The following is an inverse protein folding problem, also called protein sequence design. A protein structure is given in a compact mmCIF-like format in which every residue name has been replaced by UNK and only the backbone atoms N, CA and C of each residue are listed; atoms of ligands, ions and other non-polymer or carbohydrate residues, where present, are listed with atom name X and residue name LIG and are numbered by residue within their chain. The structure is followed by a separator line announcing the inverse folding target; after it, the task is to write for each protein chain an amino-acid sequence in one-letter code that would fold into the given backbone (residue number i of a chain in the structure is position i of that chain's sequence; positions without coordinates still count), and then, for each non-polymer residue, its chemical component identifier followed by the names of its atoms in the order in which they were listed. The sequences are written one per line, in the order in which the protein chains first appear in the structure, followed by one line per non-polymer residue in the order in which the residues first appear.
data_IF_892646680027
#
_entry.id   IF_892646680027
#
_cell.length_a   1.000
_cell.length_b   1.000
_cell.length_c   1.000
_cell.angle_alpha   90.00
_cell.angle_beta   90.00
_cell.angle_gamma   90.00
#
_symmetry.space_group_name_H-M   'P 1'
#
loop_
_entity.id
_entity.type
_entity.pdbx_description
1 polymer ?
#
# COMPACT_ATOMS: atom_id res chain seq x y z
N UNK A 1 6.19 2.10 12.79
CA UNK A 1 6.15 1.80 14.21
C UNK A 1 5.05 0.79 14.98
N UNK A 2 3.92 1.13 14.62
CA UNK A 2 2.78 -0.01 15.00
C UNK A 2 2.99 -1.50 14.60
N UNK A 3 3.07 -1.65 13.80
CA UNK A 3 2.97 -3.12 13.06
C UNK A 3 4.29 -3.50 13.94
N UNK A 4 5.08 -3.68 13.82
CA UNK A 4 6.73 -3.89 14.66
C UNK A 4 6.01 -4.02 16.31
N UNK A 5 5.36 -3.59 16.62
CA UNK A 5 4.72 -3.75 17.96
C UNK A 5 3.93 -4.58 17.91
N UNK A 6 2.40 -4.67 17.41
CA UNK A 6 1.76 -6.00 17.03
C UNK A 6 2.41 -7.26 17.31
N UNK A 7 3.66 -7.48 16.08
CA UNK A 7 4.23 -8.54 15.85
C UNK A 7 5.21 -8.68 17.41
N UNK A 8 5.51 -7.50 17.92
CA UNK A 8 6.17 -8.28 19.32
C UNK A 8 5.49 -8.74 20.41
N UNK A 9 4.06 -8.33 20.24
CA UNK A 9 2.84 -8.69 21.19
C UNK A 9 2.41 -9.90 20.60
N UNK A 10 2.29 -10.32 19.24
CA UNK A 10 1.81 -12.06 18.45
C UNK A 10 3.15 -13.02 19.55
N UNK A 11 4.73 -12.35 19.51
CA UNK A 11 5.66 -13.38 19.94
C UNK A 11 5.46 -13.75 21.23
N UNK A 12 5.03 -12.53 21.93
CA UNK A 12 5.37 -12.67 23.70
C UNK A 12 4.51 -13.58 23.69
N UNK A 13 2.88 -13.19 23.27
CA UNK A 13 1.89 -13.92 23.45
C UNK A 13 2.18 -15.64 23.05
N UNK A 14 2.51 -15.69 22.35
CA UNK A 14 2.99 -16.93 21.53
C UNK A 14 4.14 -17.94 22.98
N UNK A 15 5.44 -17.13 23.25
CA UNK A 15 5.97 -17.52 24.09
C UNK A 15 5.00 -17.93 25.16
N UNK A 16 4.09 -17.02 25.58
CA UNK A 16 3.77 -16.91 27.32
C UNK A 16 3.19 -18.09 27.45
N UNK A 17 2.37 -18.43 26.13
CA UNK A 17 1.40 -19.40 26.50
C UNK A 17 2.09 -21.31 25.70
N UNK A 18 3.72 -21.40 25.93
CA UNK A 18 4.34 -22.33 25.97
C UNK A 18 4.71 -23.22 24.07
N UNK A 19 4.68 -21.99 23.29
CA UNK A 19 5.30 -22.45 22.37
C UNK A 19 6.85 -22.11 22.26
N UNK A 20 7.19 -23.17 21.61
CA UNK A 20 8.87 -23.23 21.39
C UNK A 20 9.05 -22.67 19.92
N UNK A 21 8.24 -22.48 18.92
CA UNK A 21 8.43 -21.56 18.05
C UNK A 21 8.25 -22.92 16.65
N UNK A 22 8.67 -22.40 15.50
CA UNK A 22 8.26 -22.78 14.33
C UNK A 22 6.84 -22.92 13.75
N UNK A 23 6.03 -22.69 14.26
CA UNK A 23 4.45 -21.89 14.13
C UNK A 23 4.74 -20.59 13.42
N UNK A 24 3.23 -20.87 12.81
CA UNK A 24 3.07 -19.36 12.09
C UNK A 24 2.09 -18.42 12.96
N UNK A 25 2.33 -17.60 13.51
CA UNK A 25 1.76 -16.43 14.37
C UNK A 25 0.73 -16.18 13.91
N UNK A 26 -0.46 -16.81 13.20
CA UNK A 26 -1.63 -15.88 12.92
C UNK A 26 -2.56 -15.05 13.62
N UNK A 27 -2.31 -15.28 14.92
CA UNK A 27 -2.64 -13.77 15.55
C UNK A 27 -2.08 -11.97 15.29
N UNK A 28 -0.91 -12.03 14.61
CA UNK A 28 -0.22 -11.32 14.03
C UNK A 28 -1.35 -10.37 13.27
N UNK A 29 -1.66 -10.93 12.14
CA UNK A 29 -2.14 -10.63 10.87
C UNK A 29 -3.93 -10.30 11.53
N UNK A 30 -4.45 -11.07 12.29
CA UNK A 30 -5.47 -10.91 12.74
C UNK A 30 -4.94 -9.23 13.88
N UNK A 31 -4.09 -9.13 14.76
CA UNK A 31 -4.17 -7.84 15.73
C UNK A 31 -3.50 -6.58 14.55
N UNK A 32 -2.98 -7.00 13.43
CA UNK A 32 -2.96 -5.79 12.27
C UNK A 32 -4.47 -5.09 11.65
N UNK A 33 -4.85 -6.37 11.22
CA UNK A 33 -6.60 -5.79 10.62
C UNK A 33 -7.16 -5.05 11.34
N UNK A 34 -7.14 -5.42 12.88
CA UNK A 34 -7.66 -4.91 14.09
C UNK A 34 -7.40 -3.51 14.77
N UNK A 35 -6.00 -2.83 13.52
CA UNK A 35 -5.28 -1.97 14.04
C UNK A 35 -5.68 -0.85 13.41
N UNK A 36 -5.56 0.45 13.91
CA UNK A 36 -5.80 2.05 12.85
C UNK A 36 -4.81 1.53 12.01
N UNK A 37 -3.81 0.95 11.66
CA UNK A 37 -2.61 1.01 10.60
C UNK A 37 -3.51 0.06 9.45
N UNK A 38 -3.97 -1.00 9.68
CA UNK A 38 -5.29 -1.34 8.55
C UNK A 38 -6.11 -0.19 8.18
N UNK A 39 -6.92 0.42 8.99
CA UNK A 39 -7.67 1.19 8.77
C UNK A 39 -7.40 2.41 7.98
N UNK A 40 -6.57 2.96 8.07
CA UNK A 40 -5.23 3.91 7.29
C UNK A 40 -5.12 3.18 5.84
N UNK A 41 -4.09 2.28 5.58
CA UNK A 41 -4.33 1.85 4.50
C UNK A 41 -4.85 1.07 3.96
N UNK A 42 -6.44 1.07 4.41
CA UNK A 42 -7.61 0.75 3.95
C UNK A 42 -7.81 2.14 3.32
N UNK A 43 -8.14 3.02 3.95
CA UNK A 43 -8.41 4.29 3.23
C UNK A 43 -7.88 4.68 2.28
N UNK A 44 -6.40 4.47 2.07
CA UNK A 44 -5.49 5.39 1.22
C UNK A 44 -5.45 3.73 -0.20
N UNK A 45 -6.07 3.33 0.16
CA UNK A 45 -5.94 1.79 -1.02
C UNK A 45 -6.06 2.46 -2.51
N UNK A 46 -6.72 3.06 -2.58
CA UNK A 46 -7.12 3.22 -4.15
C UNK A 46 -6.18 4.81 -4.93
N UNK A 47 -5.35 4.91 -3.99
CA UNK A 47 -4.65 6.46 -4.28
C UNK A 47 -3.50 6.11 -5.46
N UNK A 48 -2.67 5.43 -5.40
CA UNK A 48 -1.54 5.21 -6.38
C UNK A 48 -2.21 4.50 -7.48
N UNK A 49 -3.16 3.37 -7.46
CA UNK A 49 -3.86 3.00 -8.69
C UNK A 49 -4.59 3.75 -9.20
N UNK A 50 -5.71 4.43 -8.36
CA UNK A 50 -6.20 6.02 -9.38
C UNK A 50 -4.94 6.77 -9.85
N UNK A 51 -3.87 6.89 -9.36
CA UNK A 51 -3.00 7.97 -10.55
C UNK A 51 -2.36 7.26 -11.75
N UNK A 52 -2.22 5.65 -11.71
CA UNK A 52 -1.59 4.89 -12.69
C UNK A 52 -2.69 4.90 -13.77
N UNK A 53 -3.99 4.45 -13.31
CA UNK A 53 -5.27 4.27 -14.47
C UNK A 53 -5.59 5.58 -14.89
N UNK A 54 -5.72 6.67 -14.44
CA UNK A 54 -6.53 8.09 -14.83
C UNK A 54 -5.39 9.08 -14.88
N UNK A 55 -3.78 9.05 -14.42
CA UNK A 55 -2.82 10.04 -14.60
C UNK A 55 -3.22 11.15 -13.68
N UNK A 56 -2.31 12.27 -13.71
CA UNK A 56 -2.79 13.08 -12.96
C UNK A 56 -3.68 14.46 -12.94
N UNK A 57 -3.92 14.14 -14.33
CA UNK A 57 -4.99 15.01 -14.58
C UNK A 57 -6.55 14.68 -13.99
N UNK A 58 -6.38 13.54 -14.04
CA UNK A 58 -8.21 13.00 -13.85
C UNK A 58 -7.94 11.74 -12.32
N UNK A 59 -6.51 11.65 -12.27
CA UNK A 59 -6.54 11.10 -10.66
C UNK A 59 -6.86 11.91 -9.12
N UNK A 60 -6.22 13.05 -9.63
CA UNK A 60 -6.41 14.06 -8.55
C UNK A 60 -7.75 14.36 -8.23
N UNK A 61 -8.34 14.39 -8.91
CA UNK A 61 -9.94 15.29 -8.77
C UNK A 61 -10.79 13.77 -8.20
N UNK A 62 -10.14 12.82 -9.09
CA UNK A 62 -10.70 11.21 -7.86
C UNK A 62 -10.42 11.54 -6.94
N UNK A 63 -9.05 11.43 -6.45
CA UNK A 63 -8.88 11.02 -5.06
C UNK A 63 -9.14 12.20 -3.90
N UNK A 64 -9.69 13.47 -4.29
CA UNK A 64 -9.64 14.66 -3.86
C UNK A 64 -11.32 13.88 -3.45
N UNK A 65 -12.09 13.67 -4.17
CA UNK A 65 -13.65 12.67 -4.11
C UNK A 65 -13.68 11.74 -2.55
N UNK A 66 -12.50 10.46 -3.58
CA UNK A 66 -12.49 9.69 -2.72
C UNK A 66 -11.97 9.59 -0.99
N UNK A 67 -10.85 11.14 -0.77
CA UNK A 67 -10.59 11.05 0.68
C UNK A 67 -11.70 12.47 1.48
N UNK A 68 -11.53 13.26 0.65
CA UNK A 68 -12.29 14.89 1.17
C UNK A 68 -13.93 14.51 1.37
N UNK A 69 -14.97 13.62 0.60
CA UNK A 69 -16.13 13.41 0.34
C UNK A 69 -16.39 12.09 0.82
N UNK A 70 -15.99 11.05 0.09
CA UNK A 70 -16.23 9.39 0.91
C UNK A 70 -15.34 8.79 2.22
N UNK A 71 -14.24 9.72 2.23
CA UNK A 71 -13.70 9.34 3.47
C UNK A 71 -12.63 8.18 3.31
N UNK A 72 -12.33 7.82 2.25
CA UNK A 72 -11.80 6.33 1.84
C UNK A 72 -12.82 4.83 2.08
N UNK A 73 -13.39 5.33 1.93
CA UNK A 73 -14.93 4.34 1.90
C UNK A 73 -15.63 4.03 0.57
N UNK A 74 -15.15 4.06 -0.40
CA UNK A 74 -15.36 4.29 -1.82
C UNK A 74 -15.99 2.54 -1.87
N UNK A 75 -16.82 1.90 -2.16
CA UNK A 75 -17.29 0.57 -2.06
C UNK A 75 -16.55 -0.41 -3.10
N UNK A 76 -15.11 -0.22 -3.44
CA UNK A 76 -14.48 -0.98 -4.85
C UNK A 76 -13.46 -0.62 -4.01
N UNK A 77 -12.19 -1.56 -4.66
CA UNK A 77 -11.10 -1.55 -4.66
C UNK A 77 -10.22 -0.91 -5.95
N UNK A 78 -9.45 0.09 -6.07
CA UNK A 78 -8.60 -0.08 -8.17
C UNK A 78 -7.22 -0.87 -7.51
N UNK A 79 -7.39 -1.39 -8.93
CA UNK A 79 -5.82 -2.32 -9.04
C UNK A 79 -5.33 -2.46 -10.03
N UNK A 80 -3.84 -1.98 -9.84
CA UNK A 80 -2.67 -1.74 -10.79
C UNK A 80 -1.69 -3.05 -11.44
N UNK A 81 -2.44 -4.22 -12.28
CA UNK A 81 -2.05 -5.32 -12.10
C UNK A 81 -1.07 -5.70 -12.89
N UNK A 82 -0.35 -4.77 -13.39
CA UNK A 82 0.93 -4.67 -14.23
C UNK A 82 2.25 -4.92 -13.73
N UNK A 83 2.88 -5.98 -13.42
CA UNK A 83 4.38 -5.33 -13.07
C UNK A 83 5.69 -4.49 -12.78
N UNK A 84 5.62 -3.87 -12.34
CA UNK A 84 6.83 -2.68 -12.43
C UNK A 84 7.93 -2.75 -13.63
N UNK A 85 8.10 -3.85 -13.73
CA UNK A 85 9.38 -4.36 -15.10
C UNK A 85 8.95 -4.19 -16.32
N UNK A 86 7.35 -4.84 -16.27
CA UNK A 86 6.72 -4.76 -17.48
C UNK A 86 6.19 -3.51 -18.26
N UNK A 87 6.03 -2.21 -17.25
CA UNK A 87 5.85 -1.08 -17.49
C UNK A 87 6.92 -0.22 -18.69
N UNK A 88 8.54 -0.91 -18.69
CA UNK A 88 8.96 -0.17 -19.30
C UNK A 88 8.94 -0.33 -21.26
N UNK A 89 9.04 0.83 -21.60
CA UNK A 89 9.38 1.01 -23.33
C UNK A 89 10.43 0.28 -23.61
N UNK A 90 10.57 0.07 -25.37
CA UNK A 90 11.87 -0.51 -25.52
C UNK A 90 12.74 1.27 -25.71
N UNK A 91 13.89 1.21 -25.95
CA UNK A 91 14.74 2.20 -26.07
C UNK A 91 14.67 3.20 -27.40
N UNK A 92 14.13 2.23 -28.37
CA UNK A 92 13.71 2.57 -29.81
C UNK A 92 12.16 3.53 -29.72
N UNK A 93 11.60 3.28 -28.92
CA UNK A 93 10.47 3.66 -28.44
C UNK A 93 10.21 5.34 -27.83
N UNK A 94 11.47 5.48 -27.21
CA UNK A 94 11.70 6.35 -26.04
C UNK A 94 12.56 7.48 -26.67
N UNK A 95 12.31 8.66 -26.07
CA UNK A 95 13.10 9.44 -26.50
C UNK A 95 14.15 10.27 -25.06
N UNK A 96 15.05 10.06 -25.38
CA UNK A 96 16.20 10.52 -24.50
C UNK A 96 16.34 11.83 -23.61
N UNK A 97 16.21 11.71 -22.17
CA UNK A 97 16.24 12.80 -21.66
C UNK A 97 17.22 13.48 -21.61
N UNK A 98 17.66 14.80 -21.73
CA UNK A 98 18.84 16.02 -21.38
C UNK A 98 18.69 16.35 -20.13
N UNK A 99 19.45 16.08 -19.28
CA UNK A 99 18.96 16.41 -18.06
C UNK A 99 20.47 17.23 -17.89
N UNK A 100 20.28 19.00 -17.54
CA UNK A 100 21.52 19.74 -17.20
C UNK A 100 22.32 19.53 -15.90
N UNK A 101 23.32 19.68 -16.34
CA UNK A 101 24.99 19.68 -15.42
C UNK A 101 24.26 20.17 -13.95
N UNK A 102 24.27 19.62 -13.29
CA UNK A 102 24.43 20.44 -11.76
C UNK A 102 25.00 21.15 -11.45
N UNK A 103 24.36 22.35 -10.65
CA UNK A 103 25.45 23.56 -10.55
C UNK A 103 26.72 23.18 -9.55
#
# INVERSE_FOLDING_TARGET
MKTGMLAGEAIVEALTAGDTGGQDLVSYEEKVKNSWVWEELYKSRNWTPALHKFGVLMGAPFQFIDQNIAGGKLPFTLHANTADYAELKMASDSKPIDYPKPD
#
